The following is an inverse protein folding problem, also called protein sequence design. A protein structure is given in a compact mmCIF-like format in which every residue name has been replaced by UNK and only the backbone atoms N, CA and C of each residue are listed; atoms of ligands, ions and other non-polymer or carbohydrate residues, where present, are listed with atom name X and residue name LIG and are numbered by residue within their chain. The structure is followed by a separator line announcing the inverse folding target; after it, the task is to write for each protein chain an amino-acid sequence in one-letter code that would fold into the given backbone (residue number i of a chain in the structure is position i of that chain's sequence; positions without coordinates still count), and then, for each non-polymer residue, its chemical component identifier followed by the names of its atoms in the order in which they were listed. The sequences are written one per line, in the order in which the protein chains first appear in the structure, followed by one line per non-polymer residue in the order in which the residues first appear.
data_IF_796954222038
#
_entry.id   IF_796954222038
#
_cell.length_a   1.000
_cell.length_b   1.000
_cell.length_c   1.000
_cell.angle_alpha   90.00
_cell.angle_beta   90.00
_cell.angle_gamma   90.00
#
_symmetry.space_group_name_H-M   'P 1'
#
loop_
_entity.id
_entity.type
_entity.pdbx_description
1 polymer ?
#
# COMPACT_ATOMS: atom_id res chain seq x y z
N UNK A 1 -2.49 13.37 -20.85
CA UNK A 1 -1.49 13.82 -20.88
C UNK A 1 -0.34 13.79 -21.85
N UNK A 2 0.59 12.25 -21.62
CA UNK A 2 1.80 11.57 -21.90
C UNK A 2 1.65 11.43 -23.51
N UNK A 3 0.56 10.98 -23.90
CA UNK A 3 0.53 10.55 -25.01
C UNK A 3 0.06 11.50 -26.59
N UNK A 4 -0.32 12.47 -25.83
CA UNK A 4 -0.57 13.74 -26.96
C UNK A 4 0.81 14.43 -27.18
N UNK A 5 1.61 14.89 -25.56
CA UNK A 5 2.59 14.97 -25.59
C UNK A 5 3.74 14.39 -27.02
N UNK A 6 3.50 13.51 -26.92
CA UNK A 6 3.81 12.63 -28.05
C UNK A 6 4.22 12.62 -29.34
N UNK A 7 2.75 12.87 -29.91
CA UNK A 7 2.03 13.06 -31.73
C UNK A 7 2.74 15.25 -31.53
N UNK A 8 2.85 15.70 -30.66
CA UNK A 8 3.20 16.61 -30.20
C UNK A 8 4.97 17.15 -30.37
N UNK A 9 5.45 15.85 -30.81
CA UNK A 9 7.02 16.03 -30.77
C UNK A 9 7.83 16.80 -29.28
N UNK A 10 6.49 17.01 -28.30
CA UNK A 10 7.26 17.21 -26.91
C UNK A 10 7.67 15.80 -25.91
N UNK A 11 9.12 15.70 -26.44
CA UNK A 11 9.38 14.17 -25.81
C UNK A 11 9.90 14.25 -24.49
N UNK A 12 10.06 15.82 -24.01
CA UNK A 12 10.56 16.14 -22.66
C UNK A 12 9.20 16.24 -21.98
N UNK A 13 8.17 16.52 -22.14
CA UNK A 13 6.75 16.26 -21.10
C UNK A 13 6.63 14.96 -21.02
N UNK A 14 6.90 13.89 -22.31
CA UNK A 14 6.90 12.84 -21.85
C UNK A 14 7.71 12.12 -21.29
N UNK A 15 8.77 12.26 -20.85
CA UNK A 15 10.42 11.91 -20.23
C UNK A 15 9.23 12.38 -18.89
N UNK A 16 8.86 13.29 -18.62
CA UNK A 16 8.93 13.65 -17.43
C UNK A 16 7.40 12.87 -16.51
N UNK A 17 6.15 13.01 -17.62
CA UNK A 17 5.46 12.39 -16.94
C UNK A 17 5.71 10.72 -17.11
N UNK A 18 6.86 10.02 -17.66
CA UNK A 18 7.31 8.47 -16.99
C UNK A 18 8.24 9.18 -15.74
N UNK A 19 9.00 9.71 -15.55
CA UNK A 19 9.94 9.80 -13.97
C UNK A 19 8.79 10.49 -12.87
N UNK A 20 7.68 11.14 -13.09
CA UNK A 20 6.60 11.40 -12.46
C UNK A 20 6.12 9.96 -11.61
N UNK A 21 5.28 9.22 -12.89
CA UNK A 21 4.73 8.69 -12.51
C UNK A 21 5.82 7.64 -12.10
N UNK A 22 6.58 7.19 -11.75
CA UNK A 22 7.92 6.30 -11.13
C UNK A 22 7.97 4.87 -12.14
N UNK A 23 7.58 5.10 -13.57
CA UNK A 23 7.64 3.96 -14.46
C UNK A 23 9.23 3.42 -14.89
N UNK A 24 10.23 4.83 -14.71
CA UNK A 24 11.39 5.03 -14.57
C UNK A 24 12.25 4.87 -13.06
N UNK A 25 13.54 4.34 -12.84
CA UNK A 25 13.77 4.27 -12.14
C UNK A 25 14.53 5.60 -11.54
N UNK A 26 14.52 6.36 -10.54
CA UNK A 26 14.52 7.79 -10.06
C UNK A 26 16.09 8.33 -10.40
N UNK A 27 16.73 7.92 -10.56
CA UNK A 27 18.46 7.92 -11.15
C UNK A 27 18.03 8.35 -12.23
N UNK A 28 17.36 7.65 -13.16
CA UNK A 28 17.55 7.98 -14.67
C UNK A 28 17.49 9.67 -15.18
N UNK A 29 18.58 10.18 -15.55
CA UNK A 29 18.65 11.34 -16.14
C UNK A 29 17.36 11.67 -17.08
N UNK A 30 16.63 12.61 -16.88
CA UNK A 30 15.67 12.97 -17.78
C UNK A 30 16.01 13.24 -19.38
N UNK A 31 17.22 13.93 -19.48
CA UNK A 31 17.90 14.10 -20.96
C UNK A 31 18.45 12.88 -21.58
N UNK A 32 18.59 11.54 -20.97
CA UNK A 32 19.49 10.89 -21.57
C UNK A 32 18.00 9.92 -21.83
N UNK A 33 16.98 9.91 -20.64
CA UNK A 33 15.88 8.96 -21.27
C UNK A 33 14.85 9.92 -22.59
N UNK A 34 14.45 11.34 -22.67
CA UNK A 34 13.92 11.95 -24.02
C UNK A 34 14.85 11.31 -24.88
N UNK A 35 15.98 11.96 -25.40
CA UNK A 35 16.98 11.67 -26.41
C UNK A 35 17.11 10.51 -26.71
N UNK A 36 16.46 9.21 -25.90
CA UNK A 36 16.64 8.13 -26.43
C UNK A 36 14.95 7.61 -26.80
N UNK A 37 14.08 8.43 -26.43
CA UNK A 37 13.06 8.42 -27.03
C UNK A 37 12.86 9.28 -28.56
N UNK A 38 13.19 10.24 -28.09
CA UNK A 38 13.41 11.07 -30.08
C UNK A 38 14.35 10.29 -31.11
N UNK A 39 15.06 9.56 -30.44
CA UNK A 39 16.38 8.62 -31.52
C UNK A 39 15.00 8.04 -32.16
N UNK A 40 14.18 6.67 -31.43
CA UNK A 40 13.54 6.20 -31.87
C UNK A 40 12.39 7.06 -32.82
N UNK A 41 11.96 8.02 -32.48
CA UNK A 41 10.39 8.46 -32.61
C UNK A 41 10.57 9.18 -33.89
N UNK A 42 11.47 10.15 -34.10
CA UNK A 42 11.66 11.54 -34.53
C UNK A 42 11.92 10.93 -36.34
N UNK A 43 12.34 9.86 -36.40
CA UNK A 43 12.77 9.59 -37.81
C UNK A 43 11.65 9.14 -38.92
N UNK A 44 10.32 8.89 -38.07
CA UNK A 44 8.59 8.13 -38.42
C UNK A 44 8.10 9.40 -38.73
N UNK A 45 8.26 10.72 -38.53
CA UNK A 45 7.27 11.96 -38.57
C UNK A 45 7.64 12.06 -40.12
N UNK A 46 6.73 12.54 -40.54
CA UNK A 46 6.60 13.25 -42.38
C UNK A 46 6.93 12.25 -43.13
N UNK A 47 7.23 10.45 -42.72
CA UNK A 47 7.38 9.38 -43.95
C UNK A 47 6.57 8.90 -44.04
N UNK A 48 5.84 8.59 -45.51
CA UNK A 48 4.49 8.00 -45.80
C UNK A 48 5.17 6.25 -45.22
N UNK A 49 3.52 5.78 -45.19
CA UNK A 49 3.46 4.59 -44.81
C UNK A 49 4.31 3.08 -45.02
N UNK A 50 4.86 3.19 -46.57
CA UNK A 50 5.36 2.84 -47.68
C UNK A 50 7.11 2.68 -47.28
N UNK A 51 7.52 3.39 -46.28
CA UNK A 51 9.00 3.71 -45.47
C UNK A 51 9.33 3.54 -44.15
N UNK A 52 8.34 3.32 -43.55
CA UNK A 52 8.41 3.33 -41.96
C UNK A 52 7.54 1.88 -41.60
N UNK A 53 7.80 1.58 -40.48
CA UNK A 53 7.96 -0.10 -39.91
C UNK A 53 7.14 -0.19 -38.67
N UNK A 54 5.51 -0.05 -38.76
CA UNK A 54 5.39 0.01 -37.24
C UNK A 54 6.01 -0.95 -36.22
N UNK A 55 5.69 -2.02 -36.84
CA UNK A 55 6.58 -3.33 -35.93
C UNK A 55 7.22 -3.12 -35.86
N UNK A 56 8.48 -2.65 -36.13
CA UNK A 56 10.08 -2.40 -36.02
C UNK A 56 10.23 -1.46 -34.97
N UNK A 57 9.05 -0.26 -34.77
CA UNK A 57 8.99 0.88 -33.87
C UNK A 57 8.50 0.78 -33.11
N UNK A 58 7.65 0.03 -32.72
CA UNK A 58 7.13 -1.08 -31.43
C UNK A 58 8.13 -1.68 -30.50
N UNK A 59 8.98 -2.53 -31.81
CA UNK A 59 10.25 -3.33 -30.87
C UNK A 59 11.34 -2.28 -30.38
N UNK A 60 11.94 -1.16 -31.04
CA UNK A 60 12.58 -0.07 -30.50
C UNK A 60 12.33 0.55 -29.21
N UNK A 61 10.96 0.76 -29.38
CA UNK A 61 10.54 1.14 -27.97
C UNK A 61 10.82 0.30 -26.85
N UNK A 62 10.08 -0.71 -26.88
CA UNK A 62 10.33 -1.74 -25.49
C UNK A 62 11.51 -2.43 -25.44
N UNK A 63 12.13 -1.98 -26.80
CA UNK A 63 13.71 -2.36 -26.42
C UNK A 63 14.69 -1.37 -25.48
N UNK A 64 14.43 0.06 -25.71
CA UNK A 64 14.40 1.15 -25.25
C UNK A 64 14.01 1.45 -24.02
N UNK A 65 12.91 1.38 -23.68
CA UNK A 65 12.33 1.32 -22.28
C UNK A 65 12.83 -0.07 -21.37
N UNK A 66 13.40 -1.41 -21.78
CA UNK A 66 14.04 -2.34 -20.79
C UNK A 66 15.48 -1.70 -20.25
N UNK A 67 16.23 -0.44 -21.66
CA UNK A 67 17.38 -0.24 -21.50
C UNK A 67 17.34 0.59 -20.35
N UNK A 68 16.35 1.51 -19.97
CA UNK A 68 15.87 2.34 -18.98
C UNK A 68 15.41 1.30 -17.32
N UNK A 69 15.50 0.20 -17.96
CA UNK A 69 14.38 -0.50 -16.40
C UNK A 69 13.11 -0.01 -16.68
N UNK A 70 12.42 0.29 -17.35
CA UNK A 70 10.96 0.28 -17.38
C UNK A 70 10.66 -1.11 -17.46
N UNK A 71 9.36 -1.85 -16.64
CA UNK A 71 8.93 -3.03 -17.03
C UNK A 71 7.66 -2.56 -18.22
N UNK A 72 8.46 -3.60 -19.28
CA UNK A 72 7.24 -3.98 -20.48
C UNK A 72 6.62 -5.29 -20.59
N UNK A 73 5.36 -4.96 -20.58
CA UNK A 73 4.40 -6.38 -20.35
C UNK A 73 4.73 -6.91 -21.61
N UNK A 74 4.80 -8.53 -21.68
CA UNK A 74 4.81 -9.48 -22.85
C UNK A 74 3.62 -9.23 -23.59
N UNK A 75 2.58 -9.01 -23.17
CA UNK A 75 1.20 -8.81 -23.85
C UNK A 75 1.13 -8.22 -25.17
N UNK A 76 1.86 -6.34 -25.37
CA UNK A 76 2.53 -5.51 -25.85
C UNK A 76 2.88 -5.69 -26.90
N UNK A 77 3.72 -6.85 -26.96
CA UNK A 77 4.63 -7.77 -28.21
C UNK A 77 2.75 -8.45 -29.09
N UNK A 78 1.89 -8.53 -28.82
CA UNK A 78 1.04 -9.20 -29.46
C UNK A 78 0.49 -8.56 -30.36
N UNK A 79 0.61 -7.13 -30.12
CA UNK A 79 0.07 -5.81 -31.26
C UNK A 79 0.52 -5.42 -32.53
N UNK A 80 1.76 -6.29 -32.38
CA UNK A 80 3.09 -6.22 -33.66
C UNK A 80 2.24 -7.22 -34.63
N UNK A 81 1.70 -7.75 -34.70
CA UNK A 81 0.81 -8.35 -35.92
C UNK A 81 -0.66 -7.65 -36.26
N UNK A 82 -1.56 -7.26 -35.29
CA UNK A 82 -2.73 -5.85 -35.97
C UNK A 82 -1.77 -4.97 -36.57
N UNK A 83 -0.78 -4.23 -36.19
CA UNK A 83 0.54 -3.35 -36.74
C UNK A 83 0.65 -3.72 -37.92
N UNK A 84 1.44 -5.04 -38.29
CA UNK A 84 2.05 -5.46 -39.36
C UNK A 84 0.81 -5.74 -40.83
N UNK A 85 -0.11 -6.08 -40.29
CA UNK A 85 -1.31 -6.51 -40.90
C UNK A 85 -1.90 -4.67 -41.70
N UNK A 86 -1.88 -3.83 -40.63
CA UNK A 86 -2.46 -2.81 -41.14
C UNK A 86 -1.65 -1.95 -41.39
N UNK A 87 -0.35 -1.89 -41.58
CA UNK A 87 0.74 -1.62 -42.41
C UNK A 87 0.73 -2.10 -43.75
N UNK A 88 0.86 -2.75 -43.78
CA UNK A 88 0.34 -4.72 -45.45
C UNK A 88 -0.92 -3.61 -45.98
N UNK A 89 -2.06 -3.28 -45.51
CA UNK A 89 -2.96 -3.19 -45.76
C UNK A 89 -2.61 -1.31 -46.45
N UNK A 90 -2.10 -0.52 -45.65
CA UNK A 90 -2.00 1.00 -45.82
C UNK A 90 -0.98 1.14 -47.37
N UNK A 91 0.26 0.15 -47.08
CA UNK A 91 1.62 0.21 -48.28
C UNK A 91 0.22 -0.59 -49.66
N UNK A 92 -0.61 -1.07 -49.64
CA UNK A 92 -1.10 -1.37 -50.71
C UNK A 92 -2.21 -0.48 -51.17
N UNK A 93 -2.83 0.48 -50.50
CA UNK A 93 -3.94 1.00 -50.29
C UNK A 93 -3.69 2.26 -50.78
N UNK A 94 -2.78 2.68 -49.91
CA UNK A 94 -2.45 4.35 -49.63
C UNK A 94 -0.85 4.52 -49.46
N UNK A 95 -0.05 3.89 -49.83
CA UNK A 95 1.56 3.85 -49.77
C UNK A 95 1.93 5.18 -49.44
N UNK A 96 1.75 6.63 -49.99
CA UNK A 96 2.00 7.90 -49.81
C UNK A 96 1.40 8.55 -48.76
N UNK A 97 0.72 7.73 -47.84
CA UNK A 97 -0.03 8.43 -46.49
C UNK A 97 0.75 8.59 -45.27
N UNK A 98 0.81 9.62 -44.93
CA UNK A 98 1.42 9.73 -43.84
C UNK A 98 0.31 9.84 -42.87
N UNK A 99 1.08 8.88 -42.03
CA UNK A 99 -0.30 8.65 -40.34
C UNK A 99 -0.17 9.26 -39.26
N UNK A 100 0.80 10.22 -39.36
CA UNK A 100 0.73 11.20 -38.10
C UNK A 100 -0.22 11.87 -38.81
N UNK A 101 0.12 12.97 -39.64
CA UNK A 101 -0.60 14.04 -39.96
C UNK A 101 -2.02 13.77 -40.00
N UNK A 102 -2.52 12.33 -40.49
CA UNK A 102 -3.47 11.82 -40.85
C UNK A 102 -4.17 11.36 -39.68
N UNK A 103 -3.86 10.77 -38.53
CA UNK A 103 -4.63 10.08 -37.11
C UNK A 103 -4.31 11.43 -36.12
N UNK A 104 -3.23 12.40 -36.34
CA UNK A 104 -3.35 13.93 -35.09
C UNK A 104 -4.77 14.28 -34.89
N UNK A 105 -5.48 14.79 -35.99
CA UNK A 105 -6.97 15.29 -35.83
C UNK A 105 -8.13 14.08 -34.62
N UNK A 106 -7.54 12.83 -34.75
CA UNK A 106 -8.93 11.77 -34.48
C UNK A 106 -8.60 11.67 -33.05
N UNK A 107 -6.99 11.48 -32.96
CA UNK A 107 -6.15 11.31 -31.59
C UNK A 107 -6.89 12.59 -30.71
N UNK A 108 -6.61 13.67 -31.33
CA UNK A 108 -6.63 14.94 -30.63
C UNK A 108 -8.21 14.73 -29.54
N UNK A 109 -9.24 14.30 -31.25
CA UNK A 109 -10.85 14.28 -30.44
C UNK A 109 -11.07 13.61 -29.37
N UNK A 110 -10.32 12.02 -29.45
CA UNK A 110 -10.45 11.21 -28.86
C UNK A 110 -10.12 11.03 -27.02
N UNK A 111 -8.47 12.15 -27.41
CA UNK A 111 -8.11 12.78 -25.72
C UNK A 111 -8.97 13.26 -25.32
N UNK A 112 -9.73 14.50 -26.03
CA UNK A 112 -10.81 15.52 -25.46
C UNK A 112 -11.97 15.09 -25.17
N UNK A 113 -12.20 13.83 -25.39
CA UNK A 113 -13.55 12.43 -24.96
C UNK A 113 -13.19 11.81 -24.08
N UNK A 114 -11.82 11.78 -23.98
CA UNK A 114 -11.36 10.93 -22.55
C UNK A 114 -11.19 11.32 -21.02
N UNK A 115 -10.48 12.58 -21.47
CA UNK A 115 -9.80 13.44 -19.89
C UNK A 115 -10.35 14.87 -20.33
N UNK A 116 -11.31 15.49 -21.20
CA UNK A 116 -11.47 16.28 -21.16
C UNK A 116 -13.12 17.14 -20.25
N UNK A 117 -13.08 18.17 -19.91
CA UNK A 117 -14.09 18.43 -19.38
C UNK A 117 -15.44 17.69 -19.85
N UNK A 118 -15.53 17.22 -20.93
CA UNK A 118 -16.90 16.36 -21.07
C UNK A 118 -16.90 15.36 -20.57
N UNK A 119 -15.67 14.43 -20.75
CA UNK A 119 -15.30 13.23 -19.50
C UNK A 119 -15.62 13.42 -18.36
N UNK A 120 -15.06 14.85 -17.62
CA UNK A 120 -15.86 14.97 -16.39
C UNK A 120 -16.90 15.34 -16.09
N UNK A 121 -18.01 16.19 -16.90
CA UNK A 121 -18.99 16.24 -16.60
C UNK A 121 -19.80 14.72 -17.08
N UNK A 122 -19.42 14.00 -18.14
CA UNK A 122 -19.79 12.86 -18.30
C UNK A 122 -19.94 11.68 -16.97
N UNK A 123 -18.69 11.99 -16.27
CA UNK A 123 -18.50 10.73 -14.75
C UNK A 123 -18.80 11.27 -14.27
N UNK A 124 -19.38 13.02 -13.71
CA UNK A 124 -20.07 12.95 -12.79
C UNK A 124 -21.80 12.67 -13.31
N UNK A 125 -22.32 12.93 -14.03
CA UNK A 125 -23.68 12.29 -14.98
C UNK A 125 -24.08 11.11 -14.02
N UNK A 126 -22.79 10.43 -14.89
CA UNK A 126 -23.01 8.85 -14.84
C UNK A 126 -22.87 8.20 -13.12
N UNK A 127 -22.16 8.96 -12.30
CA UNK A 127 -22.00 8.49 -10.66
C UNK A 127 -23.03 8.81 -9.77
N UNK A 128 -23.82 10.39 -10.44
CA UNK A 128 -25.00 11.15 -10.03
C UNK A 128 -26.00 10.61 -9.52
N UNK A 129 -26.47 9.35 -10.11
CA UNK A 129 -27.31 8.68 -9.47
C UNK A 129 -27.37 7.77 -8.41
N UNK A 130 -26.29 7.29 -8.63
CA UNK A 130 -25.48 6.05 -7.35
C UNK A 130 -25.28 7.34 -5.75
N UNK A 131 -24.80 8.61 -6.48
CA UNK A 131 -24.79 9.45 -5.05
C UNK A 131 -25.75 10.35 -4.66
N UNK A 132 -27.11 9.74 -5.26
CA UNK A 132 -28.50 10.60 -5.28
C UNK A 132 -29.49 9.35 -4.44
N UNK A 133 -28.79 8.08 -4.56
CA UNK A 133 -29.43 7.46 -3.55
C UNK A 133 -29.18 7.22 -2.22
N UNK A 134 -27.73 7.86 -2.06
CA UNK A 134 -27.16 8.18 -0.34
C UNK A 134 -27.61 9.43 -0.07
N UNK A 135 -27.99 10.47 -0.83
CA UNK A 135 -28.79 11.46 -0.67
C UNK A 135 -29.74 11.61 0.46
N UNK A 136 -30.64 11.00 0.98
CA UNK A 136 -31.81 11.02 1.97
C UNK A 136 -30.71 11.05 3.09
N UNK A 137 -29.90 10.41 3.35
CA UNK A 137 -29.40 10.18 4.89
C UNK A 137 -28.42 10.87 5.52
N UNK A 138 -27.82 11.77 4.45
CA UNK A 138 -26.42 12.73 4.43
C UNK A 138 -27.30 14.17 5.03
N UNK A 139 -28.52 14.61 4.97
CA UNK A 139 -28.51 15.86 5.68
C UNK A 139 -28.57 15.87 7.19
N UNK A 140 -28.95 14.32 7.51
CA UNK A 140 -29.32 13.86 8.92
C UNK A 140 -28.21 13.44 9.87
N UNK A 141 -27.04 13.10 8.74
CA UNK A 141 -25.61 12.59 9.37
C UNK A 141 -25.28 14.30 9.32
N UNK A 142 -25.11 14.89 8.78
CA UNK A 142 -24.86 16.72 8.72
C UNK A 142 -25.56 16.74 9.88
N UNK A 143 -26.53 17.36 10.15
CA UNK A 143 -27.56 17.56 11.53
C UNK A 143 -26.78 16.81 12.48
N UNK A 144 -26.79 15.64 13.08
CA UNK A 144 -25.99 14.93 14.00
C UNK A 144 -24.45 15.49 14.46
N UNK A 145 -23.76 15.46 13.18
CA UNK A 145 -22.98 15.93 13.15
C UNK A 145 -22.16 17.53 13.74
N UNK A 146 -23.17 17.88 13.17
CA UNK A 146 -23.82 19.83 13.73
C UNK A 146 -23.61 19.86 15.01
N UNK A 147 -24.92 19.40 15.50
CA UNK A 147 -25.31 18.98 16.82
C UNK A 147 -24.04 18.76 17.86
N UNK A 148 -23.52 17.67 17.79
CA UNK A 148 -22.64 16.97 18.29
C UNK A 148 -21.76 17.75 18.70
N UNK A 149 -21.33 18.94 17.75
CA UNK A 149 -19.95 19.67 17.86
C UNK A 149 -20.33 20.83 18.06
N UNK A 150 -21.87 21.47 17.94
CA UNK A 150 -22.64 22.35 18.89
C UNK A 150 -22.45 22.26 20.70
N UNK A 151 -23.26 20.62 20.70
CA UNK A 151 -23.31 20.43 22.08
C UNK A 151 -22.07 20.09 22.43
N UNK A 152 -20.68 20.30 22.19
CA UNK A 152 -19.28 20.08 22.76
C UNK A 152 -18.65 18.84 22.85
N UNK A 153 -20.03 17.69 22.27
CA UNK A 153 -19.74 16.46 22.48
C UNK A 153 -18.77 15.85 21.17
N UNK A 154 -18.00 16.10 20.52
CA UNK A 154 -16.87 16.05 19.97
C UNK A 154 -16.00 15.18 20.57
N UNK A 155 -15.99 14.71 21.37
CA UNK A 155 -15.53 13.59 22.48
C UNK A 155 -15.19 12.66 21.64
N UNK A 156 -13.50 12.15 20.86
CA UNK A 156 -13.60 10.93 20.43
C UNK A 156 -13.00 10.10 21.31
N UNK A 157 -14.59 9.85 22.12
CA UNK A 157 -14.87 8.79 22.97
C UNK A 157 -14.26 7.27 22.53
N UNK A 158 -13.55 6.87 22.15
CA UNK A 158 -12.67 5.37 21.77
C UNK A 158 -11.57 5.34 22.24
N UNK A 159 -11.47 6.42 22.89
CA UNK A 159 -9.50 6.70 23.34
C UNK A 159 -10.08 6.37 24.85
N UNK A 160 -10.29 7.25 25.63
CA UNK A 160 -10.54 6.89 27.26
C UNK A 160 -10.80 5.02 27.58
N UNK A 161 -11.63 4.70 26.65
CA UNK A 161 -12.41 3.52 27.22
C UNK A 161 -11.30 2.54 26.99
N UNK A 162 -10.37 2.56 25.80
CA UNK A 162 -9.12 1.83 25.77
C UNK A 162 -8.05 2.17 26.46
N UNK A 163 -8.18 3.31 27.04
CA UNK A 163 -6.78 3.58 27.93
C UNK A 163 -7.10 2.74 29.21
N UNK A 164 -8.26 2.99 30.07
CA UNK A 164 -8.70 2.73 31.22
C UNK A 164 -8.60 0.86 31.43
N UNK A 165 -8.47 0.55 30.26
CA UNK A 165 -9.06 -1.23 30.06
C UNK A 165 -7.47 -1.30 29.97
N UNK A 166 -6.56 -0.67 29.44
CA UNK A 166 -5.03 -1.30 29.12
C UNK A 166 -4.29 -0.78 30.75
N UNK A 167 -5.11 0.34 31.54
CA UNK A 167 -3.88 0.60 32.59
C UNK A 167 -4.74 -0.62 33.97
N UNK A 168 -6.12 -1.29 33.70
CA UNK A 168 -6.18 -2.50 34.70
C UNK A 168 -5.85 -3.43 34.39
N UNK A 169 -5.89 -3.83 32.75
CA UNK A 169 -4.99 -4.60 32.84
C UNK A 169 -3.22 -4.57 33.06
N UNK A 170 -3.23 -3.56 32.94
CA UNK A 170 -1.33 -3.79 33.35
C UNK A 170 -1.10 -3.79 34.92
N UNK A 171 -1.93 -3.24 35.71
CA UNK A 171 -1.62 -3.11 37.34
C UNK A 171 -2.20 -4.67 37.57
N UNK A 172 -3.31 -5.57 36.93
CA UNK A 172 -3.64 -6.77 36.98
C UNK A 172 -1.80 -7.24 36.84
N UNK A 173 -1.41 -7.51 35.88
CA UNK A 173 -0.41 -8.16 34.99
C UNK A 173 0.70 -7.78 36.33
N UNK A 174 0.84 -6.76 36.44
CA UNK A 174 2.04 -6.23 37.31
C UNK A 174 2.12 -6.94 38.98
N UNK A 175 0.79 -6.56 39.56
CA UNK A 175 1.20 -7.53 40.63
C UNK A 175 0.92 -8.86 40.47
N UNK A 176 0.58 -9.71 39.62
CA UNK A 176 1.20 -11.30 39.41
C UNK A 176 2.31 -11.51 39.26
N UNK A 177 2.82 -10.73 38.22
CA UNK A 177 4.12 -10.73 37.89
C UNK A 177 5.06 -11.17 39.31
N UNK A 178 5.03 -9.44 40.49
CA UNK A 178 5.23 -9.60 41.32
C UNK A 178 5.30 -10.53 42.58
N UNK A 179 4.13 -11.41 42.43
CA UNK A 179 3.97 -12.15 43.59
C UNK A 179 4.14 -13.34 43.01
N UNK A 180 4.52 -13.74 41.53
CA UNK A 180 5.04 -14.89 41.43
C UNK A 180 6.44 -14.94 41.36
N UNK A 181 7.30 -13.76 41.15
CA UNK A 181 8.78 -13.56 41.36
C UNK A 181 9.16 -13.95 42.96
N UNK A 182 8.78 -13.13 43.83
CA UNK A 182 8.57 -13.09 45.12
C UNK A 182 8.41 -14.29 45.65
N UNK A 183 7.22 -15.37 45.12
CA UNK A 183 6.83 -16.91 45.73
C UNK A 183 8.32 -17.66 45.35
N UNK A 184 8.32 -17.67 44.02
CA UNK A 184 9.85 -18.44 43.32
C UNK A 184 11.24 -17.94 44.58
N UNK A 185 11.17 -16.97 44.65
CA UNK A 185 12.09 -16.41 45.16
C UNK A 185 12.82 -16.85 46.83
N UNK A 186 11.20 -17.06 47.29
CA UNK A 186 11.11 -17.09 48.62
C UNK A 186 10.90 -19.29 48.76
N UNK A 187 10.68 -19.65 47.76
CA UNK A 187 11.07 -21.06 47.50
C UNK A 187 12.24 -21.72 47.09
N UNK A 188 13.32 -21.07 46.34
CA UNK A 188 14.70 -20.43 46.48
C UNK A 188 15.31 -20.81 47.65
N UNK A 189 14.85 -19.82 48.69
CA UNK A 189 15.80 -19.70 49.81
C UNK A 189 15.50 -20.60 50.60
N UNK A 190 13.88 -21.67 50.56
CA UNK A 190 13.73 -22.43 51.28
C UNK A 190 14.28 -23.31 50.76
N UNK A 191 14.58 -24.17 49.73
CA UNK A 191 15.29 -25.21 48.71
C UNK A 191 17.51 -25.04 49.73
N UNK A 192 17.45 -23.67 49.35
CA UNK A 192 18.68 -23.35 49.76
C UNK A 192 18.56 -24.14 51.42
N UNK A 193 17.90 -23.39 52.17
CA UNK A 193 17.95 -23.82 53.97
C UNK A 193 17.99 -25.20 53.80
N UNK A 194 17.29 -26.01 53.28
CA UNK A 194 16.90 -26.91 53.57
C UNK A 194 18.10 -27.99 53.30
N UNK A 195 19.50 -27.32 52.49
CA UNK A 195 20.82 -28.12 52.14
C UNK A 195 21.32 -27.87 53.11
N UNK A 196 21.49 -26.25 53.79
CA UNK A 196 22.41 -26.27 55.02
C UNK A 196 21.43 -26.43 56.30
N UNK A 197 20.76 -27.19 56.55
CA UNK A 197 20.23 -26.98 57.91
C UNK A 197 20.78 -28.09 58.85
N UNK A 198 21.09 -27.92 59.80
CA UNK A 198 22.02 -28.79 61.03
C UNK A 198 21.66 -28.43 62.13
N UNK A 199 19.92 -27.97 62.21
CA UNK A 199 19.21 -28.01 63.77
C UNK A 199 18.19 -29.02 63.92
N UNK A 200 18.77 -30.02 64.92
CA UNK A 200 18.09 -30.87 65.22
C UNK A 200 16.41 -31.14 65.75
N UNK A 201 15.60 -30.07 65.39
CA UNK A 201 14.50 -29.72 64.65
C UNK A 201 13.79 -30.17 63.59
N UNK A 202 13.70 -31.57 63.58
CA UNK A 202 12.89 -32.13 61.90
C UNK A 202 11.74 -32.74 62.61
N UNK A 203 10.37 -32.25 61.93
CA UNK A 203 9.36 -33.20 62.26
C UNK A 203 8.78 -34.06 60.77
N UNK A 204 9.31 -35.13 60.72
CA UNK A 204 9.50 -36.54 60.32
C UNK A 204 10.76 -36.20 59.45
N UNK A 205 10.91 -36.62 57.96
CA UNK A 205 12.14 -36.06 57.43
C UNK A 205 12.59 -34.70 56.79
N UNK A 206 11.88 -33.97 57.48
CA UNK A 206 12.03 -32.43 56.88
C UNK A 206 12.23 -31.10 58.32
N UNK A 207 12.82 -30.42 57.66
CA UNK A 207 13.25 -29.82 58.74
C UNK A 207 11.97 -28.29 59.06
N UNK A 208 11.63 -27.72 60.03
CA UNK A 208 10.64 -27.20 60.59
C UNK A 208 10.77 -25.96 59.95
N UNK A 209 12.12 -25.17 59.74
CA UNK A 209 12.59 -24.24 59.11
C UNK A 209 12.32 -24.23 57.87
N UNK A 210 12.11 -25.16 56.99
CA UNK A 210 11.82 -24.92 55.77
C UNK A 210 10.48 -25.09 55.07
N UNK A 211 9.52 -25.51 56.15
CA UNK A 211 7.82 -25.90 56.04
C UNK A 211 7.24 -24.38 56.53
N UNK A 212 7.93 -23.98 57.04
CA UNK A 212 7.97 -22.29 57.68
C UNK A 212 7.85 -21.13 56.66
N UNK A 213 8.97 -21.28 55.77
CA UNK A 213 9.18 -20.45 54.60
C UNK A 213 8.83 -21.13 53.26
N UNK A 214 8.49 -22.48 53.15
CA UNK A 214 7.71 -23.21 51.82
C UNK A 214 6.47 -22.45 52.07
N UNK A 215 5.56 -22.58 53.18
CA UNK A 215 4.00 -22.24 52.90
C UNK A 215 4.06 -21.42 52.74
N UNK A 216 4.54 -19.75 53.00
CA UNK A 216 4.09 -18.17 52.04
C UNK A 216 4.37 -18.44 50.27
N UNK A 217 6.01 -19.10 50.18
CA UNK A 217 6.03 -19.28 48.61
C UNK A 217 5.02 -20.19 47.60
N UNK A 218 4.70 -21.38 48.47
CA UNK A 218 3.85 -21.98 47.91
C UNK A 218 2.36 -21.01 47.47
N UNK A 219 2.05 -20.87 48.70
CA UNK A 219 0.65 -19.82 48.58
C UNK A 219 0.46 -18.94 47.62
N UNK A 220 2.15 -18.13 47.27
CA UNK A 220 2.10 -17.12 46.14
C UNK A 220 1.83 -17.40 44.97
N UNK A 221 2.44 -18.56 44.38
CA UNK A 221 2.25 -19.05 43.59
C UNK A 221 0.86 -19.64 43.00
N UNK A 222 0.41 -20.55 44.11
CA UNK A 222 -0.69 -20.99 43.96
C UNK A 222 -1.82 -19.45 43.49
N UNK A 223 -1.86 -18.58 43.78
CA UNK A 223 -2.60 -17.23 43.76
C UNK A 223 -2.20 -16.41 42.65
N UNK A 224 -1.00 -16.82 42.04
CA UNK A 224 -0.20 -16.19 40.41
C UNK A 224 -1.11 -16.67 39.54
N UNK A 225 -1.22 -18.57 39.48
CA UNK A 225 -1.46 -19.46 38.67
C UNK A 225 -2.92 -19.51 38.90
N UNK A 226 -3.53 -19.73 40.06
CA UNK A 226 -5.55 -19.50 40.05
C UNK A 226 -5.72 -18.30 39.30
N UNK A 227 -5.70 -17.10 39.64
CA UNK A 227 -5.77 -16.01 38.49
C UNK A 227 -5.89 -15.53 37.54
N UNK A 228 -4.84 -16.38 36.85
CA UNK A 228 -4.17 -16.62 35.35
C UNK A 228 -4.97 -17.08 34.44
N UNK A 229 -5.26 -18.31 34.70
CA UNK A 229 -6.44 -18.83 34.01
C UNK A 229 -7.84 -18.58 33.62
N UNK A 230 -8.13 -17.50 34.63
CA UNK A 230 -9.81 -17.02 34.15
C UNK A 230 -9.85 -15.90 33.27
N UNK A 231 -8.60 -15.64 32.29
CA UNK A 231 -9.13 -15.03 30.91
C UNK A 231 -8.56 -15.68 29.83
N UNK A 232 -9.45 -16.26 29.94
CA UNK A 232 -9.59 -16.94 28.12
C UNK A 232 -11.14 -16.88 27.89
#
# INVERSE_FOLDING_TARGET
ENFLAFFNRDYRAVADAHLRAGWVPPDTRAEEFEGAIRAVCAPLFARPISEISFGRLVMRLFQTARRFNMPVQPQLVLLQKTLLNIEGLGRRLYPELDLWVTAKPYLERWMSEQVGPRAAIRGIRRELPRYLSLGPELPNLAYELLRRARDGELDVSTRSLQLETLQQSLAANHRRLVATITGCSLLAIAAVLYLFDDSGATWGEVPVSSILVSLPGVAGVAYGWLRGTRVD
#
